data_IF_363708954432
#
_entry.id   IF_363708954432
#
_cell.length_a   1.000
_cell.length_b   1.000
_cell.length_c   1.000
_cell.angle_alpha   90.00
_cell.angle_beta   90.00
_cell.angle_gamma   90.00
#
_symmetry.space_group_name_H-M   'P 1'
#
loop_
_entity.id
_entity.type
_entity.pdbx_description
1 polymer ?
#
# COMPACT_ATOMS: atom_id res chain seq x y z
N UNK A 1 19.37 -9.11 3.62
CA UNK A 1 18.96 -7.73 3.79
C UNK A 1 19.14 -7.73 5.28
N UNK A 2 19.71 -7.19 5.72
CA UNK A 2 19.83 -7.19 7.65
C UNK A 2 18.48 -7.06 8.09
N UNK A 3 18.14 -8.47 8.91
CA UNK A 3 17.16 -7.74 9.64
C UNK A 3 17.53 -6.93 10.85
N UNK A 4 17.59 -5.95 10.46
CA UNK A 4 17.68 -4.68 11.61
C UNK A 4 15.80 -4.37 12.22
N UNK A 5 15.55 -4.14 13.64
CA UNK A 5 14.54 -3.88 14.13
C UNK A 5 14.03 -2.75 13.22
N UNK A 6 12.39 -2.64 13.06
CA UNK A 6 12.24 -1.17 12.53
C UNK A 6 12.77 -0.94 11.62
N UNK A 7 13.08 -1.69 10.53
CA UNK A 7 13.52 -1.62 9.24
C UNK A 7 12.48 -1.31 7.71
N UNK A 8 11.39 -1.26 7.92
CA UNK A 8 10.22 -1.22 7.19
C UNK A 8 9.31 -0.11 7.68
N UNK A 9 8.71 0.06 6.51
CA UNK A 9 7.22 1.25 6.76
C UNK A 9 6.24 0.71 6.39
N UNK A 10 5.07 0.68 6.13
CA UNK A 10 3.92 0.85 5.18
C UNK A 10 4.18 1.71 3.59
N UNK A 11 4.83 1.32 2.80
CA UNK A 11 5.05 2.22 1.27
C UNK A 11 3.74 1.88 0.65
N UNK A 12 2.98 2.93 0.41
CA UNK A 12 1.93 3.18 -0.69
C UNK A 12 2.78 3.07 -2.40
N UNK A 13 2.38 2.05 -3.63
CA UNK A 13 2.98 2.37 -5.03
C UNK A 13 2.30 3.55 -4.86
N UNK A 14 1.10 4.11 -5.84
CA UNK A 14 0.71 5.50 -5.98
C UNK A 14 0.57 6.12 -4.42
N UNK A 15 0.93 7.31 -4.24
CA UNK A 15 1.46 7.76 -2.82
C UNK A 15 -0.19 8.40 -2.86
N UNK A 16 -0.63 8.40 -1.60
CA UNK A 16 -1.98 9.03 -1.09
C UNK A 16 -2.41 10.24 -1.43
N UNK A 17 -0.89 11.22 -1.34
CA UNK A 17 -1.76 12.34 -2.24
C UNK A 17 -1.85 12.73 -3.58
N UNK A 18 -1.39 11.80 -4.27
CA UNK A 18 -1.34 11.45 -6.10
C UNK A 18 -2.76 10.94 -5.91
N UNK A 19 -2.91 9.82 -5.44
CA UNK A 19 -3.99 8.72 -5.68
C UNK A 19 -4.94 8.36 -3.92
N UNK A 20 -5.76 9.91 -3.33
CA UNK A 20 -6.32 9.37 -2.01
C UNK A 20 -6.94 7.91 -2.08
N UNK A 21 -8.18 8.04 -3.48
CA UNK A 21 -8.72 7.03 -3.76
C UNK A 21 -8.06 5.59 -3.10
N UNK A 22 -7.19 5.34 -3.46
CA UNK A 22 -6.06 3.89 -2.85
C UNK A 22 -5.53 4.09 -2.17
N UNK A 23 -5.86 5.07 -0.85
CA UNK A 23 -5.39 5.07 0.56
C UNK A 23 -5.54 3.37 1.44
N UNK A 24 -6.34 2.87 0.94
CA UNK A 24 -6.63 1.81 2.34
C UNK A 24 -6.88 0.03 0.75
N UNK A 25 -6.45 0.55 -0.40
CA UNK A 25 -6.36 -0.62 -1.45
C UNK A 25 -5.56 -1.87 -0.89
N UNK A 26 -5.00 -2.66 -0.69
CA UNK A 26 -4.08 -3.73 -0.04
C UNK A 26 -3.19 -4.09 -1.61
N UNK A 27 -3.64 -3.50 -2.32
CA UNK A 27 -2.85 -4.14 -3.70
C UNK A 27 -2.00 -2.31 -3.78
N UNK A 28 -2.24 -1.37 -3.47
CA UNK A 28 -1.43 -0.59 -3.16
C UNK A 28 -0.59 0.01 -1.86
N UNK A 29 -0.38 -1.13 -0.72
CA UNK A 29 0.02 -0.56 0.73
C UNK A 29 0.70 -2.12 0.72
N UNK A 30 2.28 -1.96 0.85
CA UNK A 30 3.28 -3.28 1.34
C UNK A 30 4.26 -2.54 2.61
N UNK A 31 5.09 -3.77 2.58
CA UNK A 31 5.75 -3.84 3.42
C UNK A 31 6.85 -2.93 2.77
N UNK A 32 7.86 -1.68 2.93
CA UNK A 32 8.83 -1.27 1.96
C UNK A 32 9.91 -0.97 3.10
N UNK A 33 11.19 -1.10 2.74
CA UNK A 33 12.36 -0.54 3.40
C UNK A 33 12.38 0.39 3.55
N UNK A 34 12.59 1.02 4.82
CA UNK A 34 12.95 2.92 5.28
C UNK A 34 13.55 3.55 4.32
N UNK A 35 14.93 2.53 3.66
CA UNK A 35 15.53 3.82 3.10
C UNK A 35 14.65 3.62 2.01
N UNK A 36 13.80 2.75 1.20
CA UNK A 36 13.82 3.15 -0.27
C UNK A 36 12.42 4.20 -0.40
N UNK A 37 11.27 3.90 0.85
CA UNK A 37 10.29 4.94 1.41
C UNK A 37 10.97 5.93 1.20
N UNK A 38 11.67 6.76 2.13
CA UNK A 38 12.00 7.79 2.77
C UNK A 38 12.85 8.71 1.94
N UNK A 39 13.74 7.90 1.07
CA UNK A 39 15.19 8.75 0.42
C UNK A 39 15.02 8.05 -0.60
N UNK A 40 14.78 7.37 -1.81
CA UNK A 40 14.77 6.88 -2.44
C UNK A 40 13.30 6.89 -3.58
N UNK A 41 12.54 8.21 -3.22
CA UNK A 41 10.93 8.27 -3.89
C UNK A 41 9.89 7.12 -3.82
N UNK A 42 10.00 5.87 -2.77
CA UNK A 42 9.65 4.78 -2.93
C UNK A 42 9.67 4.06 -3.45
N UNK A 43 11.45 4.29 -4.37
CA UNK A 43 11.85 3.27 -5.35
C UNK A 43 10.90 2.55 -6.05
N UNK A 44 10.21 3.61 -6.90
CA UNK A 44 9.33 3.56 -7.99
C UNK A 44 9.73 2.19 -9.22
N UNK A 45 10.26 2.61 -9.37
CA UNK A 45 11.14 1.61 -10.47
C UNK A 45 11.26 -0.11 -9.77
N UNK A 46 11.76 -0.14 -8.91
CA UNK A 46 11.43 -1.04 -7.99
C UNK A 46 10.36 -2.19 -7.59
N UNK A 47 9.86 -1.22 -7.53
CA UNK A 47 8.34 -1.83 -6.18
C UNK A 47 7.72 -1.85 -7.30
N UNK A 48 7.32 -1.82 -8.76
CA UNK A 48 6.54 -1.77 -9.78
C UNK A 48 7.27 -3.16 -10.10
N UNK A 49 7.74 -3.76 -10.66
CA UNK A 49 8.93 -4.48 -11.18
C UNK A 49 8.24 -6.12 -10.00
N UNK A 50 8.40 -5.61 -8.84
CA UNK A 50 8.21 -6.78 -7.89
C UNK A 50 6.92 -6.77 -7.41
N UNK A 51 5.96 -5.82 -7.33
CA UNK A 51 4.25 -5.80 -7.79
C UNK A 51 3.87 -6.76 -8.76
N UNK A 52 4.50 -6.64 -9.92
CA UNK A 52 3.97 -7.29 -10.97
C UNK A 52 4.15 -9.25 -10.72
N UNK A 53 5.60 -9.04 -9.97
CA UNK A 53 5.83 -10.44 -9.71
C UNK A 53 4.79 -10.83 -8.50
N UNK A 54 3.80 -9.88 -7.74
CA UNK A 54 3.08 -10.12 -6.68
C UNK A 54 1.77 -10.30 -7.18
N UNK A 55 0.78 -9.60 -7.76
CA UNK A 55 -0.42 -9.33 -7.70
C UNK A 55 -0.41 -9.19 -9.44
N UNK A 56 0.60 -9.78 -10.37
CA UNK A 56 0.70 -9.87 -11.89
C UNK A 56 0.46 -8.42 -12.68
N UNK A 57 -0.06 -8.14 -14.13
CA UNK A 57 0.49 -7.31 -14.87
C UNK A 57 -0.74 -6.16 -14.72
N UNK A 58 -2.05 -7.21 -15.07
CA UNK A 58 -2.78 -6.40 -15.10
C UNK A 58 -3.15 -5.75 -14.11
N UNK A 59 -3.33 -6.27 -12.36
CA UNK A 59 -3.65 -5.69 -11.47
C UNK A 59 -2.98 -4.43 -11.27
N UNK A 60 -1.53 -4.53 -11.77
CA UNK A 60 -0.83 -2.96 -11.63
C UNK A 60 -1.42 -2.23 -12.45
N UNK A 61 -1.85 -2.43 -13.85
CA UNK A 61 -2.04 -2.05 -14.86
C UNK A 61 -3.66 -1.04 -14.16
N UNK A 62 -4.35 -1.70 -14.04
CA UNK A 62 -5.47 -1.27 -12.91
C UNK A 62 -4.99 -0.22 -11.65
N UNK A 63 -4.10 -0.36 -10.74
CA UNK A 63 -3.83 0.25 -10.32
C UNK A 63 -3.05 2.00 -10.74
N UNK A 64 -2.66 1.47 -11.85
CA UNK A 64 -1.66 3.04 -12.73
C UNK A 64 -3.08 3.56 -13.14
N UNK A 65 -3.70 3.38 -13.66
CA UNK A 65 -4.65 3.39 -14.48
C UNK A 65 -5.97 4.59 -13.73
N UNK A 66 -6.17 3.68 -12.21
CA UNK A 66 -7.51 4.07 -11.55
C UNK A 66 -7.34 5.43 -10.90
N UNK A 67 -8.31 6.67 -11.17
CA UNK A 67 -8.77 7.91 -10.75
C UNK A 67 -10.18 7.81 -10.22
N UNK A 68 -10.48 7.04 -10.17
CA UNK A 68 -12.06 7.08 -9.73
C UNK A 68 -11.85 7.37 -8.42
N UNK A 69 -12.58 8.76 -8.14
CA UNK A 69 -12.95 9.40 -6.98
C UNK A 69 -13.73 7.99 -5.71
N UNK A 70 -13.41 7.74 -4.52
CA UNK A 70 -13.41 7.14 -3.57
C UNK A 70 -13.73 8.31 -2.32
N UNK A 71 -14.88 8.43 -1.94
CA UNK A 71 -15.30 9.22 -0.73
C UNK A 71 -15.69 8.43 0.22
N UNK A 72 -14.96 8.60 1.63
CA UNK A 72 -14.93 7.47 2.82
C UNK A 72 -15.58 8.56 4.10
N UNK A 73 -17.16 8.06 4.20
CA UNK A 73 -17.80 8.56 5.29
C UNK A 73 -16.97 8.57 6.79
N UNK A 74 -17.35 8.80 7.62
CA UNK A 74 -17.34 8.43 8.72
C UNK A 74 -17.14 6.94 9.62
N UNK A 75 -18.41 6.34 9.10
CA UNK A 75 -18.83 5.55 9.33
C UNK A 75 -17.98 4.51 8.47
N UNK A 76 -17.49 4.40 7.14
CA UNK A 76 -17.15 3.58 6.39
C UNK A 76 -15.32 3.53 7.30
N UNK A 77 -14.81 4.62 7.62
CA UNK A 77 -13.36 4.16 7.84
C UNK A 77 -13.77 3.96 9.21
N UNK A 78 -14.56 4.40 10.24
CA UNK A 78 -15.03 2.95 11.65
C UNK A 78 -15.17 1.44 10.97
N UNK A 79 -15.82 0.94 10.40
CA UNK A 79 -15.70 -0.26 9.27
C UNK A 79 -14.64 -1.09 8.61
N UNK A 80 -13.39 0.13 8.17
CA UNK A 80 -12.26 -0.39 7.85
C UNK A 80 -11.63 -0.90 9.39
N UNK A 81 -11.46 0.54 10.56
CA UNK A 81 -10.81 0.29 11.19
C UNK A 81 -11.39 -1.03 11.83
N UNK A 82 -12.53 -1.76 12.03
CA UNK A 82 -12.59 -3.10 12.95
C UNK A 82 -12.15 -3.82 12.07
N UNK A 83 -12.46 -3.87 10.35
CA UNK A 83 -12.03 -5.15 9.91
C UNK A 83 -10.39 -5.28 10.04
N UNK A 84 -9.82 -4.37 10.06
CA UNK A 84 -8.04 -4.35 9.88
C UNK A 84 -7.52 -4.93 11.82
N UNK A 85 -8.47 -4.78 12.35
CA UNK A 85 -8.37 -4.48 13.79
C UNK A 85 -8.67 -6.79 14.08
N UNK A 86 -9.82 -6.92 13.59
CA UNK A 86 -10.57 -8.43 13.40
C UNK A 86 -8.95 -9.53 12.80
N UNK A 87 -8.59 -9.06 11.30
CA UNK A 87 -7.60 -9.47 10.93
C UNK A 87 -6.35 -9.49 11.34
N UNK A 88 -5.84 -8.75 12.16
CA UNK A 88 -5.11 -8.56 12.90
C UNK A 88 -4.71 -9.60 13.85
N UNK A 89 -6.01 -9.54 14.77
CA UNK A 89 -6.35 -10.53 15.87
C UNK A 89 -6.34 -12.41 15.28
N UNK A 90 -6.82 -12.30 14.31
CA UNK A 90 -7.01 -13.56 13.53
C UNK A 90 -4.84 -14.03 13.03
N UNK A 91 -4.40 -13.02 12.67
CA UNK A 91 -3.07 -13.47 12.72
C UNK A 91 -1.84 -13.67 13.52
N UNK A 92 -2.13 -12.84 14.87
CA UNK A 92 -1.82 -13.24 16.22
C UNK A 92 -2.07 -14.46 17.07
#
# INVERSE_FOLDING_TARGET
>A
MQDTPNGYDAGHYRSVGSAPNLRFNENNCHGQCKRCNNYLSGNHINYRIRLIERIGHEAVEVLECNNEPQHYSKDDLRQIERLYKEKRRELL
#
